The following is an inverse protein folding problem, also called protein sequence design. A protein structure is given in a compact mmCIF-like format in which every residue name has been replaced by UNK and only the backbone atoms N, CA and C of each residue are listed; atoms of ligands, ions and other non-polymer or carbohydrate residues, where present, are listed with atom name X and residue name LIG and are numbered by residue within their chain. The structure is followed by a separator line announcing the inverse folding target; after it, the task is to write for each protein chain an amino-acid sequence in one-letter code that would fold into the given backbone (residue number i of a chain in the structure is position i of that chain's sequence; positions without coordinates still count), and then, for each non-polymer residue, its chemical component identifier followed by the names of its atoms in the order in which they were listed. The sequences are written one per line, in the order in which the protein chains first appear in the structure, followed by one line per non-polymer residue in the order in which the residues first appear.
data_IF_218099847223
#
_entry.id   IF_218099847223
#
_cell.length_a   1.000
_cell.length_b   1.000
_cell.length_c   1.000
_cell.angle_alpha   90.00
_cell.angle_beta   90.00
_cell.angle_gamma   90.00
#
_symmetry.space_group_name_H-M   'P 1'
#
loop_
_entity.id
_entity.type
_entity.pdbx_description
1 polymer ?
#
# COMPACT_ATOMS: atom_id res chain seq x y z
N UNK A 1 -30.80 40.81 11.66
CA UNK A 1 -31.29 40.94 10.40
C UNK A 1 -31.99 39.25 10.43
N UNK A 2 -33.37 39.28 10.28
CA UNK A 2 -34.52 38.24 9.97
C UNK A 2 -34.21 37.83 8.51
N UNK A 3 -33.99 36.32 8.81
CA UNK A 3 -34.35 35.63 7.27
C UNK A 3 -35.10 35.94 6.57
N UNK A 4 -35.34 36.23 5.60
CA UNK A 4 -37.16 35.86 4.67
C UNK A 4 -36.83 34.58 3.99
N UNK A 5 -37.84 33.81 4.37
CA UNK A 5 -37.69 32.76 4.19
C UNK A 5 -38.57 32.16 3.25
N UNK A 6 -38.57 33.15 1.83
CA UNK A 6 -39.37 32.76 0.75
C UNK A 6 -38.43 33.32 -0.44
N UNK A 7 -37.94 31.59 -0.71
CA UNK A 7 -36.43 31.83 -1.14
C UNK A 7 -36.79 31.64 -2.75
N UNK A 8 -37.84 32.17 -3.51
CA UNK A 8 -38.25 32.30 -4.72
C UNK A 8 -38.59 33.56 -5.08
N UNK A 9 -38.96 34.62 -4.46
CA UNK A 9 -39.35 36.12 -4.52
C UNK A 9 -38.66 36.52 -5.39
N UNK A 10 -37.52 35.69 -5.79
CA UNK A 10 -36.67 37.14 -6.69
C UNK A 10 -36.26 35.74 -8.08
N UNK A 11 -36.95 34.90 -8.36
CA UNK A 11 -36.57 34.09 -9.49
C UNK A 11 -35.29 33.44 -9.42
N UNK A 12 -34.93 33.16 -8.26
CA UNK A 12 -33.51 32.59 -8.36
C UNK A 12 -33.61 31.10 -9.05
N UNK A 13 -34.22 30.64 -8.86
CA UNK A 13 -33.98 29.52 -9.34
C UNK A 13 -33.64 29.55 -11.09
N UNK A 14 -34.32 30.24 -11.73
CA UNK A 14 -34.35 30.65 -13.14
C UNK A 14 -32.27 31.55 -13.47
N UNK A 15 -32.10 31.94 -12.77
CA UNK A 15 -30.59 32.10 -12.71
C UNK A 15 -29.78 31.25 -12.09
N UNK A 16 -30.33 30.39 -11.33
CA UNK A 16 -29.21 29.44 -10.54
C UNK A 16 -29.27 28.07 -12.14
N UNK A 17 -30.35 27.92 -12.74
CA UNK A 17 -30.32 27.23 -14.01
C UNK A 17 -28.75 27.64 -14.84
N UNK A 18 -28.44 28.97 -14.86
CA UNK A 18 -27.59 29.66 -15.97
C UNK A 18 -26.20 29.24 -15.77
N UNK A 19 -25.96 28.01 -15.43
CA UNK A 19 -24.69 27.77 -15.18
C UNK A 19 -24.04 26.34 -16.18
N UNK A 20 -22.72 26.66 -16.04
CA UNK A 20 -22.49 25.36 -17.08
C UNK A 20 -22.62 23.79 -16.43
N UNK A 21 -22.47 23.54 -15.62
CA UNK A 21 -22.88 22.47 -15.16
C UNK A 21 -24.41 21.88 -16.00
N UNK A 22 -25.74 23.03 -15.80
CA UNK A 22 -26.87 22.38 -16.37
C UNK A 22 -26.76 22.38 -17.89
N UNK A 23 -26.19 23.43 -18.35
CA UNK A 23 -26.12 23.51 -19.90
C UNK A 23 -24.61 21.67 -20.41
N UNK A 24 -23.74 21.65 -19.73
CA UNK A 24 -23.72 20.15 -19.91
C UNK A 24 -24.62 18.78 -19.56
N UNK A 25 -25.24 18.83 -18.57
CA UNK A 25 -26.40 18.21 -18.23
C UNK A 25 -27.47 17.82 -19.25
N UNK A 26 -27.75 19.27 -19.39
CA UNK A 26 -29.21 19.14 -20.88
C UNK A 26 -28.28 18.83 -21.99
N UNK A 27 -27.45 18.61 -22.18
CA UNK A 27 -26.52 18.39 -23.67
C UNK A 27 -26.52 16.51 -23.95
N UNK A 28 -26.15 16.36 -22.03
CA UNK A 28 -26.24 14.95 -22.17
C UNK A 28 -27.32 13.83 -22.31
N UNK A 29 -28.33 15.06 -21.71
CA UNK A 29 -29.90 14.15 -21.70
C UNK A 29 -30.44 14.39 -23.09
N UNK A 30 -29.63 15.06 -23.98
CA UNK A 30 -30.31 15.40 -25.34
C UNK A 30 -29.40 14.29 -26.35
N UNK A 31 -28.24 14.12 -25.66
CA UNK A 31 -27.16 13.23 -27.24
C UNK A 31 -26.93 11.67 -26.72
N UNK A 32 -27.29 11.52 -25.34
CA UNK A 32 -27.86 10.02 -24.79
C UNK A 32 -28.95 9.82 -24.43
N UNK A 33 -30.27 10.60 -24.73
CA UNK A 33 -31.29 10.36 -24.64
C UNK A 33 -31.91 9.47 -23.90
N UNK A 34 -30.85 10.45 -22.24
CA UNK A 34 -30.93 10.20 -20.57
C UNK A 34 -32.47 11.16 -20.15
N UNK A 35 -32.86 10.57 -19.30
CA UNK A 35 -33.66 11.49 -18.23
C UNK A 35 -32.59 12.46 -17.43
N UNK A 36 -33.24 13.54 -16.91
CA UNK A 36 -32.23 14.78 -16.48
C UNK A 36 -31.61 13.97 -15.24
N UNK A 37 -32.36 13.39 -14.88
CA UNK A 37 -32.02 12.00 -13.54
C UNK A 37 -30.66 11.67 -13.59
N UNK A 38 -31.00 11.16 -14.62
CA UNK A 38 -29.27 10.06 -15.38
C UNK A 38 -28.64 10.76 -15.82
N UNK A 39 -28.94 11.87 -16.36
CA UNK A 39 -27.65 12.66 -17.13
C UNK A 39 -27.31 13.73 -15.90
N UNK A 40 -27.85 14.04 -14.58
CA UNK A 40 -27.35 14.92 -13.35
C UNK A 40 -26.00 13.74 -12.89
N UNK A 41 -26.86 12.21 -12.61
CA UNK A 41 -25.72 11.61 -11.79
C UNK A 41 -24.54 11.24 -12.84
N UNK A 42 -24.86 11.18 -14.27
CA UNK A 42 -23.76 10.93 -14.79
C UNK A 42 -22.39 12.13 -14.92
N UNK A 43 -23.14 13.52 -15.10
CA UNK A 43 -22.07 14.70 -14.81
C UNK A 43 -21.44 14.66 -13.45
N UNK A 44 -22.14 14.32 -12.24
CA UNK A 44 -21.56 14.42 -11.02
C UNK A 44 -20.40 12.96 -10.88
N UNK A 45 -20.63 11.56 -11.54
CA UNK A 45 -19.92 11.03 -11.66
C UNK A 45 -18.67 11.47 -12.24
N UNK A 46 -18.64 11.39 -13.54
CA UNK A 46 -17.27 12.12 -14.57
C UNK A 46 -16.95 13.47 -13.61
N UNK A 47 -17.03 14.06 -12.95
CA UNK A 47 -16.96 15.36 -12.46
C UNK A 47 -15.91 14.88 -11.37
N UNK A 48 -16.38 13.86 -10.18
CA UNK A 48 -15.54 13.38 -9.55
C UNK A 48 -14.79 12.50 -10.45
N UNK A 49 -14.72 11.50 -10.86
CA UNK A 49 -13.68 11.22 -11.95
C UNK A 49 -12.86 12.35 -12.32
N UNK A 50 -13.03 13.62 -13.28
CA UNK A 50 -12.38 14.59 -13.91
C UNK A 50 -11.21 14.83 -12.33
N UNK A 51 -12.06 15.18 -11.45
CA UNK A 51 -11.23 15.80 -10.03
C UNK A 51 -10.17 15.16 -9.30
N UNK A 52 -10.30 13.49 -9.80
CA UNK A 52 -9.84 12.39 -9.11
C UNK A 52 -7.95 12.45 -10.22
N UNK A 53 -8.58 12.38 -11.75
CA UNK A 53 -7.56 12.38 -12.14
C UNK A 53 -6.98 13.82 -12.96
N UNK A 54 -7.19 14.86 -12.47
CA UNK A 54 -6.81 15.80 -13.45
C UNK A 54 -6.06 16.91 -12.46
N UNK A 55 -6.35 16.99 -11.07
CA UNK A 55 -6.19 17.63 -10.07
C UNK A 55 -4.81 17.13 -9.71
N UNK A 56 -3.82 16.81 -10.42
CA UNK A 56 -2.60 16.30 -10.11
C UNK A 56 -1.60 17.29 -10.01
N UNK A 57 -0.96 17.87 -9.37
CA UNK A 57 0.31 18.83 -8.71
C UNK A 57 1.73 18.04 -8.87
N UNK A 58 2.05 17.90 -10.30
CA UNK A 58 3.63 17.60 -10.84
C UNK A 58 4.40 18.01 -10.26
N UNK A 59 5.60 17.42 -10.10
CA UNK A 59 7.23 18.60 -9.76
C UNK A 59 7.76 17.99 -11.07
N UNK A 60 9.12 18.32 -11.15
CA UNK A 60 9.73 17.94 -12.38
C UNK A 60 10.22 16.73 -12.36
N UNK A 61 10.19 16.02 -13.32
CA UNK A 61 10.06 14.35 -13.40
C UNK A 61 9.80 13.60 -12.88
N UNK A 62 8.33 14.14 -12.26
CA UNK A 62 7.43 13.25 -12.30
C UNK A 62 6.21 13.16 -13.09
N UNK A 63 5.19 12.29 -12.89
CA UNK A 63 4.08 11.87 -13.76
C UNK A 63 3.04 11.23 -13.51
N UNK A 64 1.81 11.48 -13.96
CA UNK A 64 0.53 10.98 -13.47
C UNK A 64 0.23 9.79 -13.99
N UNK A 65 0.61 8.95 -13.78
CA UNK A 65 0.36 7.06 -14.05
C UNK A 65 -1.27 6.61 -13.74
N UNK A 66 -1.52 5.41 -14.69
CA UNK A 66 -2.64 5.06 -14.66
C UNK A 66 -2.61 3.56 -14.79
N UNK A 67 -2.69 3.16 -13.24
CA UNK A 67 -2.11 1.79 -12.28
C UNK A 67 -3.40 0.97 -11.99
N UNK A 68 -3.15 -0.47 -12.41
CA UNK A 68 -3.90 -1.57 -11.79
C UNK A 68 -4.51 -1.53 -9.89
N UNK A 69 -5.39 -1.03 -9.07
CA UNK A 69 -5.07 -0.86 -8.11
C UNK A 69 -5.01 -2.38 -7.25
N UNK A 70 -3.65 -2.41 -6.28
CA UNK A 70 -3.51 -3.18 -5.27
C UNK A 70 -4.66 -3.76 -4.81
N UNK A 71 -5.63 -3.53 -4.82
CA UNK A 71 -7.09 -4.83 -4.06
C UNK A 71 -7.63 -5.29 -5.27
N UNK A 72 -7.85 -5.21 -6.40
CA UNK A 72 -8.08 -5.44 -7.30
C UNK A 72 -7.73 -7.26 -7.77
N UNK A 73 -8.69 -8.20 -7.65
CA UNK A 73 -8.88 -9.92 -7.51
C UNK A 73 -7.74 -10.35 -8.84
N UNK A 74 -7.44 -11.44 -9.07
CA UNK A 74 -6.72 -12.29 -10.23
C UNK A 74 -7.93 -12.72 -10.81
N UNK A 75 -7.69 -12.60 -12.73
CA UNK A 75 -8.71 -13.74 -13.03
C UNK A 75 -9.54 -12.42 -14.08
N UNK A 76 -9.57 -10.92 -13.31
CA UNK A 76 -10.19 -10.21 -14.30
C UNK A 76 -9.35 -9.71 -16.05
N UNK A 77 -10.14 -9.55 -16.68
CA UNK A 77 -9.17 -8.91 -17.82
C UNK A 77 -8.91 -7.53 -17.77
N UNK A 78 -7.29 -7.35 -17.50
CA UNK A 78 -6.71 -5.83 -17.67
C UNK A 78 -7.54 -4.70 -17.84
N UNK A 79 -8.15 -4.69 -18.93
CA UNK A 79 -9.49 -3.86 -19.49
C UNK A 79 -10.24 -3.40 -18.67
N UNK A 80 -11.26 -4.25 -17.56
CA UNK A 80 -11.70 -4.19 -16.76
C UNK A 80 -11.44 -4.37 -15.27
N UNK A 81 -10.33 -4.28 -15.13
CA UNK A 81 -9.55 -4.28 -13.50
C UNK A 81 -9.28 -2.54 -13.10
N UNK A 82 -10.22 -2.51 -12.06
CA UNK A 82 -10.45 -0.60 -11.46
C UNK A 82 -8.98 -0.38 -11.36
N UNK A 83 -8.37 0.91 -11.94
CA UNK A 83 -7.31 1.49 -11.95
C UNK A 83 -7.31 2.31 -11.23
N UNK A 84 -6.26 2.81 -10.44
CA UNK A 84 -5.98 4.06 -9.93
C UNK A 84 -4.84 5.27 -10.07
N UNK A 85 -5.16 5.98 -10.75
CA UNK A 85 -4.55 7.52 -10.72
C UNK A 85 -2.88 7.14 -9.45
N UNK A 86 -1.72 7.32 -10.44
CA UNK A 86 -0.55 7.60 -8.97
C UNK A 86 0.20 8.29 -9.62
N UNK A 87 0.84 8.90 -8.70
CA UNK A 87 2.24 10.01 -8.73
C UNK A 87 3.18 9.13 -9.12
N UNK A 88 4.32 9.11 -10.01
CA UNK A 88 5.62 8.54 -10.48
C UNK A 88 6.73 9.48 -10.19
N UNK A 89 7.87 9.16 -9.68
CA UNK A 89 8.67 9.87 -10.07
C UNK A 89 9.93 9.52 -10.43
N UNK A 90 9.75 9.34 -11.93
CA UNK A 90 10.69 8.71 -13.64
C UNK A 90 12.24 9.70 -13.07
N UNK A 91 12.21 10.64 -12.85
CA UNK A 91 13.61 10.87 -12.61
C UNK A 91 13.80 11.37 -11.17
N UNK A 92 15.01 11.40 -10.64
CA UNK A 92 15.40 11.88 -9.22
C UNK A 92 17.16 11.58 -9.77
N UNK A 93 17.23 13.14 -9.59
CA UNK A 93 19.10 13.58 -10.43
C UNK A 93 19.57 13.27 -9.30
N UNK A 94 19.42 13.70 -7.90
CA UNK A 94 20.49 13.43 -7.02
C UNK A 94 20.79 12.13 -6.98
N UNK A 95 19.62 11.37 -6.88
CA UNK A 95 20.27 9.96 -6.57
C UNK A 95 20.28 8.84 -7.79
N UNK A 96 19.81 9.46 -9.05
CA UNK A 96 19.76 8.63 -10.31
C UNK A 96 21.17 8.84 -11.00
N UNK A 97 21.84 9.70 -10.36
CA UNK A 97 23.72 10.12 -11.28
C UNK A 97 24.61 8.95 -10.40
N UNK A 98 24.03 9.37 -9.05
CA UNK A 98 25.13 8.50 -7.91
C UNK A 98 24.22 6.68 -8.95
N UNK A 99 23.07 6.25 -8.64
CA UNK A 99 23.28 5.23 -9.32
C UNK A 99 23.70 5.06 -10.70
N UNK A 100 23.68 5.53 -11.88
CA UNK A 100 24.37 5.49 -12.38
C UNK A 100 25.95 5.60 -12.73
N UNK A 101 26.54 6.59 -12.23
CA UNK A 101 28.18 6.58 -11.64
C UNK A 101 29.00 5.69 -11.23
N UNK A 102 27.56 4.84 -10.24
CA UNK A 102 28.78 3.66 -9.60
C UNK A 102 28.17 1.98 -10.00
N UNK A 103 27.00 2.60 -11.23
CA UNK A 103 26.42 1.13 -11.33
C UNK A 103 26.11 0.47 -12.78
N UNK A 104 26.21 2.01 -13.82
CA UNK A 104 25.82 1.99 -14.96
C UNK A 104 24.18 1.67 -15.37
N UNK A 105 24.13 1.77 -16.51
CA UNK A 105 22.54 1.94 -16.86
C UNK A 105 21.51 0.91 -16.38
N UNK A 106 22.65 -0.40 -16.35
CA UNK A 106 21.43 -1.55 -15.40
C UNK A 106 21.52 -0.90 -14.20
N UNK A 107 22.39 -0.36 -13.17
CA UNK A 107 22.08 -0.15 -12.19
C UNK A 107 21.27 0.75 -11.92
N UNK A 108 21.02 1.99 -12.47
CA UNK A 108 20.23 3.07 -12.77
C UNK A 108 18.70 2.50 -12.91
N UNK A 109 18.66 1.68 -13.99
CA UNK A 109 17.76 1.25 -14.13
C UNK A 109 16.50 0.15 -13.14
N UNK A 110 17.27 -0.57 -12.34
CA UNK A 110 17.27 -1.57 -10.87
C UNK A 110 16.81 -0.05 -10.01
N UNK A 111 17.56 0.91 -9.48
CA UNK A 111 16.86 1.60 -8.74
C UNK A 111 16.05 2.26 -9.37
N UNK A 112 15.26 2.89 -10.51
CA UNK A 112 14.55 3.18 -10.97
C UNK A 112 13.21 2.10 -10.65
N UNK A 113 13.04 0.71 -10.87
CA UNK A 113 12.52 -0.08 -10.62
C UNK A 113 12.30 -0.11 -9.31
N UNK A 114 12.91 -0.28 -7.97
CA UNK A 114 12.72 -0.02 -7.02
C UNK A 114 12.04 0.86 -6.20
N UNK A 115 12.28 2.46 -6.45
CA UNK A 115 11.46 3.31 -6.74
C UNK A 115 10.38 3.32 -7.26
N UNK A 116 9.92 3.19 -8.46
CA UNK A 116 8.57 3.34 -8.94
C UNK A 116 7.46 2.06 -8.53
N UNK A 117 8.08 0.88 -8.27
CA UNK A 117 6.92 0.07 -7.45
C UNK A 117 6.55 -0.05 -6.15
N UNK A 118 7.35 0.90 -5.55
CA UNK A 118 7.59 1.31 -4.24
C UNK A 118 6.50 2.67 -4.09
N UNK A 119 6.50 3.72 -4.93
CA UNK A 119 5.81 4.14 -5.08
C UNK A 119 4.54 4.04 -5.39
N UNK A 120 4.50 2.85 -6.50
CA UNK A 120 2.61 2.54 -6.66
C UNK A 120 2.57 1.79 -5.55
N UNK A 121 2.96 1.58 -5.16
CA UNK A 121 2.05 0.27 -4.04
C UNK A 121 1.95 1.18 -2.61
N UNK A 122 2.63 2.08 -2.17
CA UNK A 122 2.14 3.01 -1.20
C UNK A 122 1.20 4.21 -1.28
N UNK A 123 0.14 4.40 -2.46
CA UNK A 123 -0.44 4.60 -3.53
C UNK A 123 -1.83 3.60 -3.77
N UNK A 124 -1.34 2.27 -3.31
CA UNK A 124 -2.50 1.70 -3.44
C UNK A 124 -2.56 0.53 -5.06
N UNK A 125 -1.63 1.09 -6.21
CA UNK A 125 -1.47 0.43 -7.00
C UNK A 125 -0.32 -0.85 -7.31
N UNK A 126 -0.50 -0.51 -8.29
CA UNK A 126 0.88 -2.01 -8.96
C UNK A 126 1.10 -2.15 -10.16
N UNK A 127 1.91 -1.65 -10.41
CA UNK A 127 2.72 -1.77 -11.64
C UNK A 127 2.81 -3.49 -12.41
N UNK A 128 2.56 -3.83 -13.75
CA UNK A 128 3.09 -4.88 -14.37
C UNK A 128 4.44 -4.83 -14.73
N UNK A 129 4.87 -5.74 -15.69
CA UNK A 129 6.55 -5.72 -16.15
C UNK A 129 6.51 -4.79 -17.23
N UNK A 130 5.07 -4.67 -18.17
CA UNK A 130 4.87 -3.96 -18.99
C UNK A 130 4.78 -2.50 -18.87
N UNK A 131 4.62 -2.15 -17.73
CA UNK A 131 4.24 -0.74 -17.35
C UNK A 131 5.60 -0.20 -17.12
N UNK A 132 6.55 -1.05 -16.71
CA UNK A 132 7.63 -0.57 -16.46
C UNK A 132 8.58 -0.64 -17.26
N UNK A 133 8.67 -1.61 -18.37
CA UNK A 133 9.17 -1.52 -19.54
C UNK A 133 8.93 -0.31 -20.14
N UNK A 134 7.33 0.34 -20.40
CA UNK A 134 7.10 1.21 -21.47
C UNK A 134 8.06 2.41 -20.49
N UNK A 135 7.53 2.55 -19.38
CA UNK A 135 8.20 3.59 -18.39
C UNK A 135 9.70 4.13 -18.54
N UNK A 136 10.58 2.95 -18.50
CA UNK A 136 11.81 3.01 -18.38
C UNK A 136 12.35 2.63 -19.78
N UNK A 137 11.41 2.84 -20.79
CA UNK A 137 12.50 2.38 -22.13
C UNK A 137 12.97 1.36 -22.54
N UNK A 138 12.72 0.05 -21.84
CA UNK A 138 13.18 -1.45 -22.01
C UNK A 138 12.23 -2.11 -22.41
N UNK A 139 12.69 -3.46 -22.12
CA UNK A 139 11.81 -4.75 -22.47
C UNK A 139 11.06 -5.54 -21.42
N UNK A 140 9.93 -5.80 -21.03
CA UNK A 140 9.69 -6.87 -20.04
C UNK A 140 10.70 -8.18 -19.31
N UNK A 141 11.24 -8.29 -20.93
CA UNK A 141 12.49 -9.60 -20.31
C UNK A 141 13.17 -8.96 -19.60
N UNK A 142 14.09 -7.74 -19.76
CA UNK A 142 15.21 -7.16 -18.90
C UNK A 142 14.47 -6.82 -18.12
N UNK A 143 13.06 -5.95 -17.75
CA UNK A 143 12.63 -6.06 -16.41
C UNK A 143 12.76 -7.13 -15.32
N UNK A 144 11.99 -8.01 -16.00
CA UNK A 144 11.82 -9.91 -15.39
C UNK A 144 13.35 -9.93 -14.43
N UNK A 145 14.30 -9.66 -15.74
CA UNK A 145 15.69 -9.94 -15.28
C UNK A 145 15.79 -9.64 -14.19
N UNK A 146 15.93 -7.41 -14.14
CA UNK A 146 16.28 -6.85 -13.60
C UNK A 146 15.50 -7.10 -11.78
N UNK A 147 14.23 -7.37 -11.65
CA UNK A 147 13.66 -8.13 -10.55
C UNK A 147 13.69 -9.43 -10.16
N UNK A 148 14.28 -10.33 -10.69
CA UNK A 148 14.79 -11.52 -9.82
C UNK A 148 16.16 -10.89 -9.39
N UNK A 149 17.60 -10.07 -9.98
CA UNK A 149 18.19 -9.50 -9.30
C UNK A 149 17.85 -8.96 -7.87
N UNK A 150 17.10 -8.26 -7.91
CA UNK A 150 16.61 -7.06 -7.04
C UNK A 150 16.36 -8.13 -5.77
N UNK A 151 15.59 -8.96 -5.98
CA UNK A 151 14.96 -9.66 -4.94
C UNK A 151 15.76 -10.94 -4.44
N UNK A 152 16.67 -10.94 -5.37
CA UNK A 152 17.88 -11.94 -4.93
C UNK A 152 19.24 -11.30 -4.08
N UNK A 153 18.65 -10.13 -4.27
CA UNK A 153 19.54 -8.75 -3.23
C UNK A 153 18.63 -8.42 -1.81
N UNK A 154 17.60 -8.83 -1.94
CA UNK A 154 16.91 -8.89 -0.72
C UNK A 154 16.05 -7.62 -0.62
N UNK A 155 15.13 -6.81 -2.07
CA UNK A 155 14.89 -5.84 -2.02
C UNK A 155 13.25 -6.19 -2.48
N UNK A 156 12.69 -5.14 -1.59
CA UNK A 156 11.17 -5.36 -1.53
C UNK A 156 10.76 -5.21 -3.13
N UNK A 157 10.13 -5.79 -4.16
CA UNK A 157 10.11 -5.46 -4.97
C UNK A 157 8.24 -6.06 -5.51
N UNK A 158 7.21 -5.38 -5.63
CA UNK A 158 6.17 -5.64 -5.65
C UNK A 158 5.51 -5.09 -6.74
N UNK A 159 5.31 -6.08 -7.84
CA UNK A 159 4.55 -5.98 -9.04
C UNK A 159 3.02 -6.31 -9.16
N UNK A 160 2.58 -6.43 -10.04
CA UNK A 160 0.82 -7.02 -9.67
C UNK A 160 0.87 -8.50 -10.53
N UNK A 161 2.24 -9.34 -11.33
CA UNK A 161 2.28 -10.34 -11.75
C UNK A 161 2.98 -11.01 -10.22
N UNK A 162 3.96 -10.44 -9.78
CA UNK A 162 4.21 -11.46 -8.37
C UNK A 162 3.33 -11.30 -7.19
N UNK A 163 1.99 -10.02 -7.14
CA UNK A 163 1.13 -10.64 -5.81
C UNK A 163 -0.07 -11.48 -6.95
N UNK A 164 0.01 -11.94 -7.65
CA UNK A 164 -1.20 -12.65 -8.57
C UNK A 164 -0.45 -14.15 -7.88
N UNK A 165 0.66 -14.16 -8.60
CA UNK A 165 1.18 -15.42 -8.75
C UNK A 165 2.04 -16.27 -6.75
N UNK A 166 1.87 -14.88 -5.66
CA UNK A 166 2.08 -14.91 -4.13
C UNK A 166 0.61 -16.05 -3.56
N UNK A 167 -0.27 -16.05 -4.71
CA UNK A 167 -1.55 -16.68 -3.95
C UNK A 167 -2.45 -14.98 -3.53
N UNK A 168 -3.54 -15.51 -1.99
CA UNK A 168 -3.67 -14.14 -1.90
C UNK A 168 -3.11 -13.24 -0.32
N UNK A 169 -2.05 -12.37 -1.43
CA UNK A 169 -1.16 -11.72 -0.88
C UNK A 169 -0.68 -11.31 0.58
N UNK A 170 0.82 -12.28 0.90
CA UNK A 170 1.31 -11.39 1.79
C UNK A 170 1.31 -9.81 1.86
N UNK A 171 0.94 -9.12 2.97
CA UNK A 171 0.50 -8.00 3.05
C UNK A 171 2.38 -7.54 3.29
N UNK A 172 2.80 -6.25 3.40
CA UNK A 172 3.77 -5.52 3.39
C UNK A 172 4.93 -6.08 4.67
N UNK A 173 3.95 -6.15 5.97
CA UNK A 173 4.06 -6.64 7.30
C UNK A 173 4.53 -8.13 7.02
N UNK A 174 3.75 -9.08 6.52
CA UNK A 174 3.95 -10.40 6.72
C UNK A 174 5.43 -10.65 5.76
N UNK A 175 6.09 -9.80 4.59
CA UNK A 175 7.78 -10.08 4.54
C UNK A 175 8.06 -9.36 5.20
N UNK A 176 8.10 -8.75 6.09
CA UNK A 176 9.11 -8.04 7.31
C UNK A 176 8.94 -9.03 8.11
N UNK A 177 8.42 -10.03 8.55
CA UNK A 177 8.18 -10.79 9.34
C UNK A 177 8.82 -12.30 8.98
N UNK A 178 8.69 -12.84 7.94
CA UNK A 178 9.06 -13.88 6.83
C UNK A 178 10.81 -13.16 6.95
N UNK A 179 11.29 -12.28 6.30
CA UNK A 179 12.68 -11.92 6.55
C UNK A 179 13.17 -11.79 8.23
N UNK A 180 12.01 -11.64 8.95
CA UNK A 180 13.07 -11.75 10.44
C UNK A 180 12.94 -13.21 10.72
N UNK A 181 12.08 -14.15 10.59
CA UNK A 181 12.16 -15.65 10.18
C UNK A 181 13.45 -15.97 9.44
N UNK A 182 13.70 -16.05 8.52
CA UNK A 182 15.19 -16.33 8.01
C UNK A 182 16.38 -15.77 8.18
N UNK A 183 16.33 -15.08 9.37
CA UNK A 183 17.61 -14.56 10.47
C UNK A 183 17.83 -13.20 9.90
N UNK A 184 17.60 -12.79 9.23
CA UNK A 184 17.66 -11.15 8.85
C UNK A 184 17.80 -10.27 10.42
N UNK A 185 18.94 -9.37 10.81
CA UNK A 185 18.68 -8.70 11.89
C UNK A 185 18.09 -7.57 11.48
N UNK A 186 17.44 -6.69 12.79
CA UNK A 186 16.86 -5.47 12.41
C UNK A 186 17.45 -5.18 11.41
N UNK A 187 18.63 -4.43 11.51
CA UNK A 187 19.44 -3.18 10.66
C UNK A 187 18.87 -3.60 9.39
N UNK A 188 19.13 -5.06 9.26
CA UNK A 188 19.12 -5.66 7.69
C UNK A 188 18.14 -5.55 6.95
N UNK A 189 17.16 -5.96 7.88
CA UNK A 189 15.05 -5.37 7.15
C UNK A 189 15.05 -3.73 7.37
N UNK A 190 15.60 -3.12 8.06
CA UNK A 190 15.46 -1.80 7.69
C UNK A 190 15.93 -1.21 6.45
N UNK A 191 17.55 -1.88 6.23
CA UNK A 191 18.10 -1.56 4.67
C UNK A 191 17.22 -1.68 4.24
N UNK A 192 16.73 -2.85 4.09
CA UNK A 192 15.86 -3.80 3.05
C UNK A 192 13.97 -3.20 2.53
N UNK A 193 13.64 -2.76 3.68
CA UNK A 193 12.49 -2.68 3.55
C UNK A 193 11.71 -1.02 3.91
N UNK A 194 12.67 -0.19 4.45
CA UNK A 194 12.76 0.85 4.84
C UNK A 194 11.89 1.80 5.72
N UNK A 195 11.42 0.17 7.00
CA UNK A 195 10.57 0.44 8.19
C UNK A 195 11.85 0.54 8.99
N UNK A 196 11.35 0.91 9.80
CA UNK A 196 11.95 1.38 11.43
C UNK A 196 12.00 0.36 12.54
N UNK A 197 12.97 -0.10 13.11
CA UNK A 197 13.34 -1.01 13.98
C UNK A 197 12.04 -1.04 14.74
N UNK A 198 11.28 0.25 15.40
CA UNK A 198 9.90 0.30 15.91
C UNK A 198 8.61 -0.42 15.46
N UNK A 199 9.00 -0.27 14.13
CA UNK A 199 7.84 -0.50 13.41
C UNK A 199 7.70 -2.27 12.77
N UNK A 200 9.38 -2.64 12.70
CA UNK A 200 9.44 -4.10 13.16
C UNK A 200 8.77 -4.55 14.02
N UNK A 201 9.40 -4.00 15.18
CA UNK A 201 8.82 -4.83 16.73
C UNK A 201 7.39 -4.70 16.93
N UNK A 202 6.42 -3.89 15.80
CA UNK A 202 5.11 -3.81 16.47
C UNK A 202 4.67 -4.94 15.56
N UNK A 203 5.18 -5.26 14.60
CA UNK A 203 4.84 -6.41 13.15
C UNK A 203 4.69 -7.46 14.46
N UNK A 204 5.85 -7.62 14.85
CA UNK A 204 6.20 -9.00 15.99
C UNK A 204 5.61 -9.38 17.17
N UNK A 205 5.17 -8.22 17.63
CA UNK A 205 4.47 -8.28 18.70
C UNK A 205 2.91 -8.31 18.03
N UNK A 206 2.32 -7.69 16.93
CA UNK A 206 0.97 -8.48 16.69
C UNK A 206 1.00 -9.98 16.20
N UNK A 207 2.31 -10.25 15.45
CA UNK A 207 2.26 -11.74 15.56
C UNK A 207 2.07 -12.55 16.76
N UNK A 208 3.09 -12.17 17.64
CA UNK A 208 3.47 -12.92 18.73
C UNK A 208 1.90 -13.47 19.18
N UNK A 209 1.03 -12.38 19.47
CA UNK A 209 -0.49 -12.23 19.68
C UNK A 209 -1.20 -13.59 19.31
N UNK A 210 -0.96 -13.18 17.62
CA UNK A 210 -2.15 -13.82 16.68
C UNK A 210 -1.14 -15.81 16.67
N UNK A 211 -0.10 -15.63 16.83
CA UNK A 211 0.35 -16.96 16.96
C UNK A 211 -0.03 -17.60 18.38
N UNK A 212 -0.08 -17.13 19.21
CA UNK A 212 -0.10 -17.70 20.99
C UNK A 212 -1.24 -18.53 21.02
N UNK A 213 -2.56 -17.61 20.03
CA UNK A 213 -4.22 -17.33 19.93
C UNK A 213 -4.09 -19.07 19.35
N UNK A 214 -2.87 -18.83 18.44
CA UNK A 214 -3.72 -20.30 17.45
C UNK A 214 -2.98 -21.49 17.37
N UNK A 215 -1.96 -21.12 18.97
CA UNK A 215 -1.64 -22.53 19.21
C UNK A 215 -2.64 -22.71 20.43
N UNK A 216 -3.03 -22.02 20.72
CA UNK A 216 -4.35 -22.19 21.49
C UNK A 216 -5.17 -22.77 21.01
N UNK A 217 -5.71 -23.05 19.83
CA UNK A 217 -6.28 -23.41 18.90
C UNK A 217 -7.86 -22.79 18.58
N UNK A 218 -7.65 -21.76 18.93
CA UNK A 218 -8.38 -20.38 18.70
C UNK A 218 -9.13 -20.53 17.37
N UNK A 219 -9.95 -20.14 16.96
CA UNK A 219 -10.75 -20.22 15.53
C UNK A 219 -10.42 -18.68 14.95
N UNK A 220 -9.86 -18.71 13.77
CA UNK A 220 -9.48 -17.35 13.28
C UNK A 220 -10.43 -15.95 13.12
N UNK A 221 -11.78 -16.41 13.14
CA UNK A 221 -12.79 -15.64 13.61
C UNK A 221 -12.60 -14.86 15.06
N UNK A 222 -12.36 -15.97 16.07
CA UNK A 222 -12.05 -15.65 17.40
C UNK A 222 -10.88 -14.69 17.57
N UNK A 223 -9.58 -15.23 17.17
CA UNK A 223 -8.26 -14.56 16.90
C UNK A 223 -8.75 -13.12 16.43
N UNK A 224 -9.46 -12.75 15.37
CA UNK A 224 -9.66 -11.83 14.41
C UNK A 224 -10.58 -10.74 15.70
N UNK A 225 -10.98 -11.02 16.48
CA UNK A 225 -11.84 -10.08 16.94
C UNK A 225 -11.42 -10.24 18.51
N UNK A 226 -10.39 -11.24 18.96
CA UNK A 226 -9.50 -10.69 20.12
C UNK A 226 -8.30 -9.76 20.07
N UNK A 227 -7.55 -10.00 18.97
CA UNK A 227 -6.36 -9.72 18.51
C UNK A 227 -6.86 -7.93 18.03
N UNK A 228 -7.65 -7.70 17.71
CA UNK A 228 -8.42 -6.56 17.17
C UNK A 228 -7.66 -6.09 15.42
N UNK A 229 -7.60 -7.45 14.62
CA UNK A 229 -6.69 -7.12 13.22
C UNK A 229 -7.89 -7.33 12.19
N UNK A 230 -7.49 -7.28 11.02
CA UNK A 230 -8.22 -7.37 10.06
C UNK A 230 -8.20 -9.13 10.47
N UNK A 231 -9.31 -9.80 9.28
CA UNK A 231 -8.89 -11.23 8.66
C UNK A 231 -8.51 -11.56 8.04
N UNK A 232 -7.58 -10.52 7.22
CA UNK A 232 -6.66 -10.60 6.08
C UNK A 232 -5.09 -11.80 6.79
N UNK A 233 -5.03 -10.23 7.67
CA UNK A 233 -4.23 -9.90 8.20
C UNK A 233 -3.99 -11.74 9.65
N UNK A 234 -4.75 -11.68 10.26
CA UNK A 234 -4.87 -13.20 11.17
C UNK A 234 -5.01 -14.08 10.06
N UNK A 235 -5.16 -14.51 8.69
CA UNK A 235 -4.96 -15.49 7.76
C UNK A 235 -3.21 -15.42 7.50
N UNK A 236 -2.74 -14.46 7.24
CA UNK A 236 -1.88 -14.16 6.76
C UNK A 236 -0.63 -14.65 7.78
N UNK A 237 -0.77 -14.14 8.70
CA UNK A 237 0.26 -14.57 10.10
C UNK A 237 -0.37 -16.20 10.42
N UNK A 238 -1.38 -16.95 10.56
CA UNK A 238 -1.32 -18.64 10.53
C UNK A 238 -0.89 -18.92 9.59
N UNK A 239 -0.89 -18.32 8.14
CA UNK A 239 0.15 -19.26 7.36
C UNK A 239 1.38 -18.89 7.68
N UNK A 240 2.22 -17.93 8.01
CA UNK A 240 3.63 -17.64 8.27
C UNK A 240 3.75 -18.86 9.62
N UNK A 241 3.09 -18.97 10.17
CA UNK A 241 2.81 -19.30 11.63
C UNK A 241 3.40 -20.96 11.16
N UNK A 242 2.21 -21.50 10.61
CA UNK A 242 2.41 -22.84 9.97
C UNK A 242 3.93 -23.28 9.09
N UNK A 243 3.69 -22.47 7.96
CA UNK A 243 5.27 -22.49 7.47
C UNK A 243 6.79 -22.74 8.07
N UNK A 244 6.42 -21.79 9.16
CA UNK A 244 7.73 -21.67 10.28
C UNK A 244 8.09 -22.65 11.08
N UNK A 245 6.73 -23.27 11.55
CA UNK A 245 6.07 -24.13 12.69
C UNK A 245 7.05 -25.28 11.87
N UNK A 246 6.75 -25.88 10.65
CA UNK A 246 6.95 -27.38 10.12
C UNK A 246 8.82 -27.01 9.76
N UNK A 247 8.97 -26.07 9.38
CA UNK A 247 10.79 -25.79 9.04
C UNK A 247 11.57 -25.60 10.55
N UNK A 248 10.62 -25.95 11.51
CA UNK A 248 11.32 -26.02 12.79
C UNK A 248 12.35 -24.40 13.08
N UNK A 249 11.60 -23.22 12.74
CA UNK A 249 12.29 -22.50 13.31
C UNK A 249 12.70 -22.08 14.35
N UNK A 250 14.16 -21.69 14.73
CA UNK A 250 14.34 -21.35 16.10
C UNK A 250 13.82 -20.09 16.58
N UNK A 251 13.59 -19.14 16.00
CA UNK A 251 13.22 -17.77 15.94
C UNK A 251 11.52 -17.89 16.25
N UNK A 252 10.95 -18.34 15.64
CA UNK A 252 9.72 -18.92 16.03
C UNK A 252 9.20 -19.81 17.26
N UNK A 253 10.02 -20.97 17.48
CA UNK A 253 9.66 -21.46 19.04
C UNK A 253 10.13 -20.79 20.21
N UNK A 254 10.98 -19.93 20.17
CA UNK A 254 11.56 -18.86 20.82
C UNK A 254 10.18 -17.83 20.98
N UNK A 255 10.10 -17.55 20.29
CA UNK A 255 8.61 -16.57 20.13
C UNK A 255 7.73 -17.10 21.26
N UNK A 256 7.08 -18.26 20.81
CA UNK A 256 5.75 -18.87 21.16
C UNK A 256 5.78 -20.05 22.36
N UNK A 257 7.35 -19.71 22.89
CA UNK A 257 7.43 -20.37 24.21
C UNK A 257 8.69 -20.01 24.99
N UNK A 258 8.17 -18.48 25.97
CA UNK A 258 8.97 -18.17 26.53
C UNK A 258 9.58 -18.30 27.61
N UNK A 259 11.02 -18.65 28.21
CA UNK A 259 11.03 -19.01 28.90
C UNK A 259 10.17 -18.82 30.47
N UNK A 260 9.65 -19.52 31.47
CA UNK A 260 8.92 -19.31 32.42
C UNK A 260 9.92 -17.34 33.51
N UNK A 261 9.37 -16.66 33.64
CA UNK A 261 9.29 -15.80 34.09
C UNK A 261 10.30 -15.86 36.02
N UNK A 262 11.49 -15.95 35.82
CA UNK A 262 11.66 -16.23 37.51
C UNK A 262 11.16 -15.50 38.07
N UNK A 263 10.58 -16.05 39.41
CA UNK A 263 9.35 -16.07 40.43
C UNK A 263 10.91 -14.36 41.14
N UNK A 264 11.86 -14.98 41.59
CA UNK A 264 13.01 -13.85 41.94
C UNK A 264 13.47 -12.72 41.09
N UNK A 265 13.13 -12.27 39.96
CA UNK A 265 13.70 -11.34 39.46
C UNK A 265 13.07 -10.34 40.19
N UNK A 266 13.74 -9.66 40.93
CA UNK A 266 12.96 -8.40 41.90
C UNK A 266 13.00 -7.17 40.61
N UNK A 267 11.66 -6.42 40.41
CA UNK A 267 11.64 -4.99 40.25
C UNK A 267 12.23 -4.22 40.73
N UNK A 268 13.20 -3.43 39.57
CA UNK A 268 13.77 -2.18 39.98
C UNK A 268 12.79 -1.06 39.09
N UNK A 269 12.02 -0.94 40.46
CA UNK A 269 11.29 0.33 40.28
C UNK A 269 12.33 1.37 40.28
N UNK A 270 12.60 2.20 39.36
CA UNK A 270 13.61 3.35 39.23
C UNK A 270 12.72 4.75 39.64
N UNK A 271 11.93 5.04 40.70
CA UNK A 271 11.66 6.32 40.91
C UNK A 271 13.03 7.59 40.75
N UNK A 272 12.46 8.16 39.58
CA UNK A 272 12.97 9.33 39.70
C UNK A 272 12.16 10.71 40.12
N UNK A 273 12.46 10.67 41.75
CA UNK A 273 11.52 11.94 42.45
C UNK A 273 12.72 12.98 41.55
N UNK A 274 11.82 14.36 41.02
CA UNK A 274 12.03 15.10 41.00
C UNK A 274 12.51 15.99 42.03
N UNK A 275 13.90 16.64 42.19
CA UNK A 275 13.89 17.69 43.34
C UNK A 275 13.90 19.19 42.09
N UNK A 276 12.73 19.53 43.32
CA UNK A 276 12.53 21.17 42.44
C UNK A 276 13.35 21.65 43.80
N UNK A 277 14.31 22.71 43.41
CA UNK A 277 15.01 23.57 44.58
C UNK A 277 14.93 24.67 43.96
N UNK A 278 14.42 25.76 45.02
CA UNK A 278 14.35 26.92 45.37
C UNK A 278 14.77 27.70 44.23
#
# INVERSE_FOLDING_TARGET
MEKINNSDSYGLKRLESKNAKNAIIQKLAHDFNLTPIIAEAFYKQVSIYFQEHSNISLSSGEVSYEAVCSTEPAGKHIKLARKVTIRLRLMDINSDFEALANYGLAGLRRHRIERLTRQAYDQGALLTYEDLALLLTTSPATVKRDIFFLRKDGKFIVTRGAKLDMGPGLSHKSIILDLYFKGYSFTEIELKTNHSETSVKRYLADFTQIAALYKQKFSPNQIRLIAQKSDRIVREYIQLYDIYYKLDNKRLLDIISPEPVDPDSKKKSNSRGGKINE
#
